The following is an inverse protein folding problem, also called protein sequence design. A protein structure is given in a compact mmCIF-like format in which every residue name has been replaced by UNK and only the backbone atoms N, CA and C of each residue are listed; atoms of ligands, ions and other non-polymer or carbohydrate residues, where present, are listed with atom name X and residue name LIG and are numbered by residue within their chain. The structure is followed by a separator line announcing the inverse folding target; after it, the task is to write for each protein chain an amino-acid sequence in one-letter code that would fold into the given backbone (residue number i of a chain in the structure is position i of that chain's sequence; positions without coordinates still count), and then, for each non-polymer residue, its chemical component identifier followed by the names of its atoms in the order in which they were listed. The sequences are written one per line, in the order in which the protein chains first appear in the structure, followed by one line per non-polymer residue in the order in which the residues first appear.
data_IF_367282977666
#
_entry.id   IF_367282977666
#
_cell.length_a   1.000
_cell.length_b   1.000
_cell.length_c   1.000
_cell.angle_alpha   90.00
_cell.angle_beta   90.00
_cell.angle_gamma   90.00
#
_symmetry.space_group_name_H-M   'P 1'
#
loop_
_entity.id
_entity.type
_entity.pdbx_description
1 polymer ?
#
# COMPACT_ATOMS: atom_id res chain seq x y z
N UNK A 1 16.40 -18.54 -8.17
CA UNK A 1 15.83 -18.08 -6.94
C UNK A 1 14.94 -16.24 -7.43
N UNK A 2 13.55 -16.30 -6.89
CA UNK A 2 13.17 -14.67 -6.98
C UNK A 2 13.67 -13.92 -6.40
N UNK A 3 14.19 -12.82 -6.82
CA UNK A 3 14.39 -11.62 -6.54
C UNK A 3 13.27 -10.65 -6.19
N UNK A 4 11.97 -10.44 -5.84
CA UNK A 4 11.38 -9.90 -5.73
C UNK A 4 10.87 -9.67 -4.38
N UNK A 5 11.20 -8.32 -3.86
CA UNK A 5 10.90 -7.84 -2.40
C UNK A 5 9.55 -8.06 -2.27
N UNK A 6 8.74 -7.43 -3.20
CA UNK A 6 7.21 -7.46 -2.86
C UNK A 6 6.78 -8.59 -3.78
N UNK A 7 5.43 -9.40 -3.64
CA UNK A 7 4.89 -10.26 -4.54
C UNK A 7 3.67 -8.96 -5.66
N UNK A 8 2.76 -9.77 -6.28
CA UNK A 8 1.86 -9.33 -6.82
C UNK A 8 0.84 -8.48 -6.33
N UNK A 9 0.49 -7.54 -7.08
CA UNK A 9 -0.17 -6.36 -6.28
C UNK A 9 -0.79 -5.26 -7.32
N UNK A 10 -1.47 -3.75 -6.66
CA UNK A 10 -1.58 -2.81 -6.96
C UNK A 10 -1.06 -1.58 -6.60
N UNK A 11 -1.16 -0.71 -7.56
CA UNK A 11 -0.44 0.51 -7.20
C UNK A 11 -1.48 1.86 -7.01
N UNK A 12 -1.26 2.49 -6.55
CA UNK A 12 -1.34 4.55 -6.68
C UNK A 12 -0.11 4.92 -5.91
N UNK A 13 -0.37 6.24 -6.69
CA UNK A 13 0.82 7.15 -6.49
C UNK A 13 0.28 8.72 -5.72
N UNK A 14 1.05 9.33 -5.01
CA UNK A 14 0.49 10.82 -4.08
C UNK A 14 1.34 11.22 -3.33
N UNK A 15 1.81 12.02 -3.33
CA UNK A 15 2.96 13.18 -2.60
C UNK A 15 4.35 12.54 -2.69
N UNK A 16 4.97 11.86 -4.09
CA UNK A 16 5.80 11.54 -4.50
C UNK A 16 5.76 10.16 -3.58
N UNK A 17 5.21 9.67 -3.25
CA UNK A 17 5.34 8.12 -3.15
C UNK A 17 4.30 7.45 -3.64
N UNK A 18 4.95 5.90 -3.99
CA UNK A 18 3.96 4.58 -4.47
C UNK A 18 3.76 4.20 -3.37
N UNK A 19 2.37 3.77 -3.39
CA UNK A 19 1.42 2.90 -2.24
C UNK A 19 1.08 2.38 -2.47
N UNK A 20 1.77 0.53 -3.09
CA UNK A 20 1.95 -0.91 -3.55
C UNK A 20 1.03 -1.60 -2.63
N UNK A 21 -0.19 -1.61 -2.61
CA UNK A 21 -0.88 -3.31 -2.47
C UNK A 21 -0.33 -4.55 -2.70
N UNK A 22 0.22 -4.98 -1.90
CA UNK A 22 0.12 -6.65 -2.53
C UNK A 22 -0.95 -7.66 -2.57
N UNK A 23 -0.92 -8.67 -3.29
CA UNK A 23 -2.01 -9.97 -3.14
C UNK A 23 -2.62 -10.44 -1.65
N UNK A 24 -1.83 -10.49 -0.77
CA UNK A 24 -0.99 -10.56 0.56
C UNK A 24 -1.61 -9.65 1.36
N UNK A 25 -2.34 -8.29 1.00
CA UNK A 25 -2.63 -7.39 1.69
C UNK A 25 -1.82 -6.47 2.46
N UNK A 26 -0.25 -6.50 2.50
CA UNK A 26 0.80 -5.98 2.68
C UNK A 26 0.60 -4.47 1.75
N UNK A 27 0.49 -3.16 2.30
CA UNK A 27 0.81 -1.67 1.85
C UNK A 27 2.78 -1.65 2.02
N UNK A 28 3.04 -1.38 1.53
CA UNK A 28 4.36 -0.66 0.69
C UNK A 28 4.07 0.58 0.61
N UNK A 29 5.33 1.35 1.25
CA UNK A 29 5.45 3.12 0.64
C UNK A 29 6.43 2.80 0.30
N UNK A 30 6.69 2.97 -1.08
CA UNK A 30 7.92 3.11 -1.95
C UNK A 30 8.56 4.80 -2.10
N UNK A 31 9.41 5.07 -2.46
CA UNK A 31 10.09 6.32 -2.90
C UNK A 31 10.35 5.64 -4.13
N UNK A 32 10.08 6.49 -5.41
CA UNK A 32 10.37 6.46 -6.95
C UNK A 32 11.61 6.42 -7.15
N UNK A 33 12.69 5.43 -7.56
CA UNK A 33 13.98 6.10 -8.02
C UNK A 33 14.57 5.39 -9.08
N UNK A 34 15.09 5.87 -9.99
CA UNK A 34 15.75 5.34 -11.28
C UNK A 34 16.87 4.50 -11.12
N UNK A 35 17.57 4.33 -9.75
CA UNK A 35 18.68 3.64 -9.51
C UNK A 35 18.74 2.40 -8.62
N UNK A 36 17.43 2.60 -7.88
CA UNK A 36 17.29 1.26 -6.90
C UNK A 36 16.12 1.29 -6.12
N UNK A 37 15.73 0.35 -5.44
CA UNK A 37 14.46 0.17 -4.67
C UNK A 37 14.62 0.80 -2.99
N UNK A 38 13.98 2.04 -2.90
CA UNK A 38 13.61 2.30 -1.72
C UNK A 38 12.09 1.89 -1.32
N UNK A 39 12.37 1.29 -0.27
CA UNK A 39 11.37 1.01 0.85
C UNK A 39 11.25 2.24 2.02
N UNK A 40 10.37 2.64 2.54
CA UNK A 40 9.78 3.96 3.45
C UNK A 40 9.17 3.69 4.33
N UNK A 41 7.91 2.21 4.24
CA UNK A 41 7.36 1.57 5.39
C UNK A 41 6.42 0.67 4.88
N UNK A 42 6.16 -0.43 5.52
CA UNK A 42 5.29 -0.85 5.50
C UNK A 42 4.14 -1.48 6.61
N UNK A 43 3.18 -2.17 6.36
CA UNK A 43 2.20 -2.58 7.15
C UNK A 43 0.96 -3.38 6.54
N UNK A 44 0.07 -4.24 7.82
CA UNK A 44 -0.50 -4.97 7.43
C UNK A 44 -2.20 -4.14 8.20
N UNK A 45 -3.20 -4.41 7.53
CA UNK A 45 -4.60 -3.42 8.02
C UNK A 45 -4.65 -4.91 9.45
N UNK A 46 -5.03 -4.25 10.24
CA UNK A 46 -4.98 -4.75 11.67
C UNK A 46 -6.13 -5.95 11.84
N UNK A 47 -7.14 -5.81 10.86
CA UNK A 47 -9.13 -6.69 10.96
C UNK A 47 -8.62 -7.21 9.45
N UNK A 48 -7.39 -7.31 8.73
CA UNK A 48 -7.89 -7.99 7.45
C UNK A 48 -8.40 -9.47 7.46
N UNK A 49 -9.08 -9.71 6.30
CA UNK A 49 -9.25 -10.82 6.73
C UNK A 49 -8.28 -11.70 5.66
N UNK A 50 -8.11 -13.00 5.58
CA UNK A 50 -7.22 -14.16 5.22
C UNK A 50 -7.48 -14.18 3.26
N UNK A 51 -8.54 -13.06 3.09
CA UNK A 51 -8.61 -13.17 1.39
C UNK A 51 -7.95 -12.42 0.73
N UNK A 52 -7.93 -13.02 -0.57
CA UNK A 52 -6.52 -12.28 -1.51
C UNK A 52 -7.22 -10.81 -1.71
N UNK A 53 -6.12 -9.43 -1.34
CA UNK A 53 -6.31 -8.38 -1.00
C UNK A 53 -6.51 -7.42 -2.70
N UNK A 54 -7.32 -7.87 -3.29
CA UNK A 54 -7.36 -8.02 -5.03
C UNK A 54 -7.58 -6.19 -5.58
N UNK A 55 -8.72 -5.72 -4.20
CA UNK A 55 -9.07 -4.36 -4.51
C UNK A 55 -8.16 -2.95 -4.71
N UNK A 56 -7.66 -2.74 -5.51
CA UNK A 56 -6.43 -1.47 -5.87
C UNK A 56 -6.85 -0.11 -4.92
N UNK A 57 -5.54 0.43 -4.21
CA UNK A 57 -5.59 1.39 -3.16
C UNK A 57 -6.22 2.43 -3.98
N UNK A 58 -6.88 3.07 -3.05
CA UNK A 58 -7.42 4.46 -3.58
C UNK A 58 -7.10 5.84 -2.94
N UNK A 59 -6.59 6.54 -3.46
CA UNK A 59 -6.14 7.64 -2.42
C UNK A 59 -6.98 9.07 -2.56
N UNK A 60 -7.54 9.44 -1.90
CA UNK A 60 -8.33 10.47 -2.26
C UNK A 60 -8.77 11.50 -0.69
N UNK A 61 -8.64 12.70 -1.26
CA UNK A 61 -8.76 13.61 0.18
C UNK A 61 -7.85 13.61 1.03
N UNK A 62 -6.77 13.21 0.82
CA UNK A 62 -5.83 13.12 1.48
C UNK A 62 -5.73 11.81 3.00
N UNK A 63 -6.64 11.03 2.45
CA UNK A 63 -7.05 9.66 2.66
C UNK A 63 -6.18 8.60 1.76
N UNK A 64 -5.65 7.39 2.09
CA UNK A 64 -5.86 6.10 1.39
C UNK A 64 -6.92 4.87 1.98
N UNK A 65 -7.52 4.79 0.87
CA UNK A 65 -8.69 3.75 1.14
C UNK A 65 -8.34 2.27 0.53
N UNK A 66 -8.63 1.60 1.13
CA UNK A 66 -8.56 -0.21 1.00
C UNK A 66 -9.45 -0.99 1.81
N UNK A 67 -10.25 -1.36 0.39
CA UNK A 67 -11.26 -2.58 0.62
C UNK A 67 -10.49 -3.96 1.13
N UNK A 68 -11.26 -4.55 2.17
CA UNK A 68 -11.01 -5.78 2.13
C UNK A 68 -12.32 -6.52 2.54
N UNK A 69 -12.54 -7.30 1.53
CA UNK A 69 -13.84 -7.89 1.26
C UNK A 69 -15.22 -6.57 1.72
N UNK A 70 -15.76 -6.99 3.22
CA UNK A 70 -16.97 -5.87 3.78
C UNK A 70 -16.20 -4.96 4.63
N UNK A 71 -14.89 -4.71 4.68
CA UNK A 71 -14.33 -4.19 5.75
C UNK A 71 -13.78 -2.57 4.66
N UNK A 72 -13.76 -1.22 4.73
CA UNK A 72 -13.39 -0.37 4.54
C UNK A 72 -12.48 0.21 5.21
N UNK A 73 -10.62 0.17 5.64
CA UNK A 73 -9.91 1.14 5.70
C UNK A 73 -9.74 2.29 5.17
N UNK A 74 -9.11 3.36 6.16
CA UNK A 74 -8.87 4.58 5.86
C UNK A 74 -8.02 4.94 6.56
N UNK A 75 -6.78 5.27 6.17
CA UNK A 75 -5.76 5.89 6.56
C UNK A 75 -5.45 7.36 6.13
N UNK A 76 -5.14 8.33 6.97
CA UNK A 76 -4.83 9.90 6.77
C UNK A 76 -3.04 9.63 6.38
N UNK A 77 -3.54 10.25 4.92
CA UNK A 77 -1.57 10.15 4.47
C UNK A 77 -1.14 11.18 4.47
N UNK A 78 -1.96 12.36 4.81
CA UNK A 78 -1.55 13.85 5.21
C UNK A 78 -0.99 13.94 6.15
N UNK A 79 -1.22 13.45 7.60
CA UNK A 79 -0.60 13.62 8.52
C UNK A 79 0.85 12.73 8.54
N UNK A 80 1.65 14.13 8.45
CA UNK A 80 3.45 13.61 8.83
C UNK A 80 3.79 13.43 10.09
N UNK A 81 4.54 12.18 10.16
CA UNK A 81 4.68 11.29 11.64
C UNK A 81 5.44 12.70 12.40
N UNK A 82 4.35 12.54 13.94
CA UNK A 82 5.23 13.14 14.93
C UNK A 82 6.49 12.41 15.19
#
# INVERSE_FOLDING_TARGET
MDKRRVTKGSVAQANGRIYYRTEEGDMVLIEPSRKEYLERGRFTQPDRTRQPAWSHPVIANGKLYLRDQDTLFCYDVKRKGL
#
